data_IF_000160756895
#
_entry.id   IF_000160756895
#
_cell.length_a   1.000
_cell.length_b   1.000
_cell.length_c   1.000
_cell.angle_alpha   90.00
_cell.angle_beta   90.00
_cell.angle_gamma   90.00
#
_symmetry.space_group_name_H-M   'P 1'
#
loop_
_entity.id
_entity.type
_entity.pdbx_description
1 polymer ?
#
# COMPACT_ATOMS: atom_id res chain seq x y z
N UNK A 1 29.82 14.37 -1.49
CA UNK A 1 28.60 13.76 -0.85
C UNK A 1 27.80 13.83 -1.44
N UNK A 2 27.85 12.28 -2.35
CA UNK A 2 27.28 13.05 -3.56
C UNK A 2 25.63 11.65 -3.59
N UNK A 3 25.10 12.83 -3.44
CA UNK A 3 23.49 12.31 -3.76
C UNK A 3 22.80 11.41 -3.57
N UNK A 4 22.83 11.08 -2.23
CA UNK A 4 21.81 9.91 -1.49
C UNK A 4 20.24 9.26 -2.78
N UNK A 5 20.20 9.93 -3.61
CA UNK A 5 19.30 9.69 -4.57
C UNK A 5 19.17 9.77 -5.49
N UNK A 6 19.25 9.01 -6.76
CA UNK A 6 19.51 8.74 -8.23
C UNK A 6 18.59 9.55 -8.87
N UNK A 7 19.87 10.24 -9.88
CA UNK A 7 19.16 11.64 -10.24
C UNK A 7 18.02 11.91 -11.17
N UNK A 8 17.50 10.54 -11.46
CA UNK A 8 16.59 10.28 -12.67
C UNK A 8 15.12 10.47 -11.42
N UNK A 9 15.48 9.87 -10.44
CA UNK A 9 14.30 9.61 -9.18
C UNK A 9 14.50 11.53 -8.51
N UNK A 10 15.32 11.94 -8.84
CA UNK A 10 15.14 13.55 -8.28
C UNK A 10 14.46 14.38 -9.71
N UNK A 11 14.84 13.89 -10.87
CA UNK A 11 13.89 14.36 -12.02
C UNK A 11 12.24 14.52 -11.73
N UNK A 12 12.17 13.26 -11.47
CA UNK A 12 10.57 12.50 -11.10
C UNK A 12 10.00 13.22 -9.53
N UNK A 13 11.11 14.00 -8.83
CA UNK A 13 10.26 14.60 -7.54
C UNK A 13 10.38 16.04 -7.94
N UNK A 14 11.46 16.86 -8.80
CA UNK A 14 11.69 18.14 -8.58
C UNK A 14 11.20 19.09 -10.38
N UNK A 15 11.34 17.47 -10.90
CA UNK A 15 11.41 18.29 -12.96
C UNK A 15 9.97 18.69 -13.16
N UNK A 16 9.71 20.14 -13.48
CA UNK A 16 8.74 20.38 -14.37
C UNK A 16 7.07 19.75 -14.51
N UNK A 17 6.51 20.54 -13.12
CA UNK A 17 5.11 20.62 -13.69
C UNK A 17 5.12 22.13 -13.44
N UNK A 18 4.16 22.86 -14.40
CA UNK A 18 3.93 24.23 -14.27
C UNK A 18 3.06 24.86 -13.02
N UNK A 19 2.40 23.90 -11.99
CA UNK A 19 1.57 24.19 -11.12
C UNK A 19 1.88 24.09 -9.84
N UNK A 20 3.03 23.43 -9.68
CA UNK A 20 3.28 23.59 -8.03
C UNK A 20 4.17 24.31 -7.72
N UNK A 21 3.46 25.48 -6.71
CA UNK A 21 4.07 25.96 -5.76
C UNK A 21 4.50 25.53 -4.67
N UNK A 22 5.57 26.02 -4.17
CA UNK A 22 6.25 25.41 -2.86
C UNK A 22 5.29 24.66 -2.05
N UNK A 23 4.33 25.44 -1.48
CA UNK A 23 3.44 25.73 -0.50
C UNK A 23 2.31 24.20 -0.59
N UNK A 24 2.90 23.70 -2.08
CA UNK A 24 1.68 22.45 -2.16
C UNK A 24 2.03 21.16 -1.69
N UNK A 25 3.61 21.34 -1.77
CA UNK A 25 4.75 20.53 -1.43
C UNK A 25 4.70 20.60 0.24
N UNK A 26 4.55 21.66 0.67
CA UNK A 26 4.37 21.56 2.24
C UNK A 26 3.43 21.24 2.54
N UNK A 27 1.93 21.35 2.02
CA UNK A 27 0.74 21.00 2.40
C UNK A 27 0.73 19.50 2.45
N UNK A 28 1.47 18.49 1.43
CA UNK A 28 1.60 17.12 1.13
C UNK A 28 2.56 17.07 2.48
N UNK A 29 3.48 17.58 2.41
CA UNK A 29 4.67 17.04 3.66
C UNK A 29 3.83 17.18 4.91
N UNK A 30 2.44 18.08 5.65
CA UNK A 30 2.23 18.74 6.77
C UNK A 30 1.12 17.30 6.80
N UNK A 31 0.85 16.95 5.60
CA UNK A 31 -0.44 15.90 5.32
C UNK A 31 -0.15 14.57 5.80
N UNK A 32 1.11 14.07 5.10
CA UNK A 32 2.10 13.00 5.67
C UNK A 32 1.75 12.58 6.44
N UNK A 33 2.84 13.90 7.48
CA UNK A 33 3.53 13.90 8.52
C UNK A 33 2.05 14.19 9.74
N UNK A 34 0.72 14.34 9.53
CA UNK A 34 0.24 14.28 10.48
C UNK A 34 -0.72 13.06 10.32
N UNK A 35 -0.89 12.29 9.34
CA UNK A 35 -1.35 11.12 8.59
C UNK A 35 0.13 9.72 9.94
N UNK A 36 1.16 10.24 10.04
CA UNK A 36 1.88 9.47 10.04
C UNK A 36 1.65 9.39 11.81
N UNK A 37 1.63 10.65 12.00
CA UNK A 37 0.56 10.66 14.04
C UNK A 37 0.15 10.15 14.17
N UNK A 38 -1.17 10.19 13.54
CA UNK A 38 -2.14 9.90 13.58
C UNK A 38 -2.60 8.26 13.39
N UNK A 39 -1.84 7.95 12.84
CA UNK A 39 -1.40 6.03 12.55
C UNK A 39 -0.56 5.54 14.20
N UNK A 40 0.18 6.63 14.47
CA UNK A 40 0.92 6.39 15.80
C UNK A 40 0.44 6.43 17.08
N UNK A 41 -0.18 6.82 17.37
CA UNK A 41 -1.40 7.42 18.13
C UNK A 41 -2.43 6.36 18.14
N UNK A 42 -3.34 6.31 16.98
CA UNK A 42 -4.26 5.72 16.97
C UNK A 42 -4.68 4.63 16.41
N UNK A 43 -3.87 4.49 15.68
CA UNK A 43 -4.29 3.31 13.66
C UNK A 43 -4.13 2.26 14.40
N UNK A 44 -2.67 1.97 14.93
CA UNK A 44 -2.13 0.78 15.27
C UNK A 44 -2.50 -0.29 16.64
N UNK A 45 -3.23 0.57 17.39
CA UNK A 45 -3.86 0.02 18.55
C UNK A 45 -5.34 -0.60 18.05
N UNK A 46 -5.56 0.55 17.00
CA UNK A 46 -6.74 -0.67 15.95
C UNK A 46 -6.73 -1.70 15.32
N UNK A 47 -5.36 -1.29 14.87
CA UNK A 47 -5.45 -2.56 13.39
C UNK A 47 -4.84 -3.73 14.25
N UNK A 48 -4.30 -3.80 15.70
CA UNK A 48 -3.97 -5.17 16.42
C UNK A 48 -4.96 -5.44 17.18
N UNK A 49 -5.76 -4.86 17.46
CA UNK A 49 -7.29 -5.26 18.37
C UNK A 49 -6.70 -5.87 19.59
N UNK A 50 -7.00 -7.18 19.46
CA UNK A 50 -6.61 -7.67 21.22
C UNK A 50 -5.05 -8.55 20.96
N UNK A 51 -4.65 -8.55 19.40
CA UNK A 51 -3.46 -9.34 19.37
C UNK A 51 -2.13 -8.16 19.58
N UNK A 52 -1.24 -9.09 20.31
CA UNK A 52 0.24 -8.59 20.43
C UNK A 52 1.03 -8.35 19.04
N UNK A 53 1.21 -6.83 18.92
CA UNK A 53 1.85 -6.47 17.93
C UNK A 53 3.08 -7.46 17.31
N UNK A 54 4.06 -8.39 18.27
CA UNK A 54 4.77 -9.46 17.98
C UNK A 54 4.19 -10.55 17.00
N UNK A 55 3.00 -11.01 17.56
CA UNK A 55 2.33 -11.93 16.64
C UNK A 55 2.17 -11.69 15.44
N UNK A 56 1.67 -10.77 14.62
CA UNK A 56 1.00 -9.81 13.53
C UNK A 56 2.79 -9.59 12.92
N UNK A 57 3.38 -9.44 13.53
CA UNK A 57 4.81 -9.40 12.87
C UNK A 57 5.78 -10.32 12.39
N UNK A 58 5.75 -11.35 13.21
CA UNK A 58 6.54 -12.64 12.80
C UNK A 58 6.03 -13.11 11.63
N UNK A 59 4.50 -12.73 11.16
CA UNK A 59 4.29 -13.64 9.78
C UNK A 59 3.95 -12.81 8.77
N UNK A 60 4.60 -11.38 8.87
CA UNK A 60 4.85 -10.93 7.68
C UNK A 60 6.02 -11.51 6.73
N UNK A 61 7.17 -12.11 6.94
CA UNK A 61 7.59 -12.49 6.27
C UNK A 61 6.68 -13.48 5.02
N UNK A 62 6.38 -14.41 5.88
CA UNK A 62 5.54 -15.46 5.18
C UNK A 62 5.02 -14.45 3.80
N UNK A 63 3.73 -13.58 4.30
CA UNK A 63 2.97 -12.80 3.39
C UNK A 63 4.48 -12.19 2.03
N UNK A 64 5.44 -11.47 2.75
CA UNK A 64 6.26 -10.99 2.01
C UNK A 64 7.06 -12.00 0.87
N UNK A 65 7.38 -13.03 1.04
CA UNK A 65 7.94 -14.30 0.11
C UNK A 65 6.74 -14.95 -0.76
N UNK A 66 5.48 -15.30 0.09
CA UNK A 66 4.26 -15.25 -1.30
C UNK A 66 4.14 -14.42 -2.04
N UNK A 67 4.62 -13.19 -1.85
CA UNK A 67 4.13 -11.87 -3.03
C UNK A 67 5.84 -11.26 -3.79
N UNK A 68 6.47 -12.78 -3.64
CA UNK A 68 7.14 -12.12 -4.77
C UNK A 68 7.24 -12.37 -5.88
N UNK A 69 7.13 -13.55 -6.11
CA UNK A 69 6.54 -13.56 -8.11
C UNK A 69 5.69 -12.42 -8.22
N UNK A 70 4.54 -12.13 -7.52
CA UNK A 70 3.54 -10.93 -8.29
C UNK A 70 4.54 -9.68 -8.09
N UNK A 71 5.62 -9.14 -7.54
CA UNK A 71 6.04 -8.68 -6.95
C UNK A 71 7.56 -8.70 -8.32
N UNK A 72 7.63 -9.56 -9.05
CA UNK A 72 8.40 -9.61 -10.10
C UNK A 72 8.03 -9.53 -11.10
N UNK A 73 7.17 -9.86 -11.60
CA UNK A 73 6.13 -9.68 -12.76
C UNK A 73 5.63 -8.53 -12.37
N UNK A 74 4.98 -7.07 -12.02
CA UNK A 74 4.67 -5.92 -11.60
C UNK A 74 6.10 -5.26 -11.92
N UNK A 75 7.56 -5.77 -11.60
CA UNK A 75 8.55 -4.75 -11.55
C UNK A 75 9.18 -4.86 -12.89
N UNK A 76 8.83 -6.08 -13.70
CA UNK A 76 8.68 -6.12 -14.86
C UNK A 76 7.62 -5.51 -16.06
N UNK A 77 6.70 -5.17 -15.66
CA UNK A 77 5.79 -4.73 -16.51
C UNK A 77 6.23 -3.00 -15.73
N UNK A 78 6.43 -2.46 -15.04
CA UNK A 78 6.57 -1.03 -15.27
C UNK A 78 7.83 -0.70 -16.21
N UNK A 79 7.37 0.82 -16.46
CA UNK A 79 8.74 1.18 -17.92
C UNK A 79 10.10 1.27 -17.60
N UNK A 80 10.06 1.76 -16.03
CA UNK A 80 11.49 2.48 -15.93
C UNK A 80 11.88 1.42 -14.50
N UNK A 81 13.02 1.13 -14.12
CA UNK A 81 13.62 0.45 -13.54
C UNK A 81 14.55 1.53 -12.33
N UNK A 82 14.61 2.46 -12.78
CA UNK A 82 15.51 3.12 -12.19
C UNK A 82 14.73 4.26 -10.98
N UNK A 83 13.63 4.31 -11.21
CA UNK A 83 12.29 4.90 -10.12
C UNK A 83 11.54 3.79 -9.30
N UNK A 84 12.12 2.29 -9.44
CA UNK A 84 11.68 1.71 -8.41
C UNK A 84 11.55 1.94 -6.75
N UNK A 85 12.40 2.88 -6.55
CA UNK A 85 12.29 3.20 -4.91
C UNK A 85 10.67 3.99 -5.12
N UNK A 86 9.90 4.31 -5.94
CA UNK A 86 8.43 4.67 -5.28
C UNK A 86 7.94 3.64 -5.49
N UNK A 87 8.21 2.25 -5.78
CA UNK A 87 7.69 0.86 -5.43
C UNK A 87 7.55 0.45 -4.07
N UNK A 88 8.88 0.89 -3.33
CA UNK A 88 9.04 0.86 -1.89
C UNK A 88 8.16 1.80 -1.28
N UNK A 89 8.43 2.73 -1.69
CA UNK A 89 7.01 3.74 -0.86
C UNK A 89 6.03 3.86 -1.14
N UNK A 90 5.69 3.05 -2.50
CA UNK A 90 3.67 2.73 -2.41
C UNK A 90 3.35 1.78 -1.63
N UNK A 91 4.20 0.42 -1.71
CA UNK A 91 4.07 -0.64 -0.61
C UNK A 91 4.24 -0.61 0.63
N UNK A 92 5.36 0.40 1.21
CA UNK A 92 5.19 0.79 2.80
C UNK A 92 4.09 1.99 3.20
N UNK A 93 3.58 2.63 2.25
CA UNK A 93 2.97 3.55 2.63
C UNK A 93 1.66 3.22 3.09
N UNK A 94 0.85 1.97 2.63
CA UNK A 94 -0.18 1.53 2.87
C UNK A 94 -0.03 0.40 4.24
N UNK A 95 0.73 -0.23 4.55
CA UNK A 95 1.04 -1.29 6.18
C UNK A 95 0.94 0.22 6.82
N UNK A 96 2.08 1.05 6.98
CA UNK A 96 2.67 1.92 7.74
C UNK A 96 1.77 2.72 8.26
N UNK A 97 1.09 3.50 7.54
CA UNK A 97 -0.07 4.61 7.70
C UNK A 97 -1.39 3.99 6.80
N UNK A 98 -1.51 3.98 6.46
CA UNK A 98 -3.05 4.06 5.61
C UNK A 98 -4.09 2.83 5.85
N UNK A 99 -3.40 1.73 5.87
CA UNK A 99 -3.95 0.65 7.05
C UNK A 99 -4.73 0.84 8.18
N UNK A 100 -3.32 1.25 9.05
CA UNK A 100 -3.54 1.69 10.69
C UNK A 100 -5.44 2.16 11.02
N UNK A 101 -5.11 3.82 9.99
CA UNK A 101 -5.68 4.60 10.21
C UNK A 101 -7.45 4.00 9.67
N UNK A 102 -7.16 3.67 7.97
CA UNK A 102 -8.71 2.77 7.87
C UNK A 102 -9.17 1.72 8.30
N UNK A 103 -8.47 0.93 9.69
CA UNK A 103 -9.00 0.18 10.79
C UNK A 103 -9.56 1.01 11.84
N UNK A 104 -8.68 1.85 12.10
CA UNK A 104 -9.24 2.89 13.12
C UNK A 104 -10.74 3.57 12.81
N UNK A 105 -10.74 4.17 11.59
CA UNK A 105 -11.75 5.01 11.02
C UNK A 105 -13.24 3.82 10.85
N UNK A 106 -12.78 3.01 10.57
CA UNK A 106 -13.98 1.64 10.60
C UNK A 106 -14.54 1.36 12.16
N UNK A 107 -13.38 1.09 12.94
CA UNK A 107 -13.48 0.83 14.42
C UNK A 107 -14.43 1.89 15.03
N UNK A 108 -14.70 3.26 14.49
CA UNK A 108 -14.93 4.26 15.09
C UNK A 108 -16.15 4.72 13.90
N UNK A 109 -16.66 3.75 13.08
CA UNK A 109 -17.89 4.21 12.11
C UNK A 109 -19.34 3.85 12.42
N UNK A 110 -20.30 4.29 12.58
CA UNK A 110 -21.72 4.58 12.91
C UNK A 110 -22.34 3.20 11.36
N UNK A 111 -21.50 3.05 11.23
CA UNK A 111 -22.05 2.66 9.52
C UNK A 111 -20.88 1.45 9.18
N UNK A 112 -20.16 0.31 10.09
CA UNK A 112 -19.24 -0.01 9.60
C UNK A 112 -19.54 -1.47 8.66
N UNK A 113 -20.48 -1.95 8.40
CA UNK A 113 -20.82 -2.37 6.97
C UNK A 113 -20.50 -1.62 5.76
N UNK A 114 -20.76 -0.16 5.54
CA UNK A 114 -20.44 0.26 4.03
C UNK A 114 -19.06 0.56 4.48
N UNK A 115 -18.55 1.43 5.31
CA UNK A 115 -17.45 2.23 6.04
C UNK A 115 -16.08 1.24 5.60
N UNK A 116 -16.41 0.03 5.94
CA UNK A 116 -15.33 -0.64 5.65
C UNK A 116 -14.68 -1.06 4.16
N UNK A 117 -15.63 -1.21 3.32
CA UNK A 117 -15.22 -1.31 1.78
C UNK A 117 -15.04 0.35 1.43
N UNK A 118 -15.17 1.31 2.63
CA UNK A 118 -15.30 2.50 1.60
C UNK A 118 -13.68 2.91 2.28
N UNK A 119 -13.01 3.24 3.73
CA UNK A 119 -11.81 3.68 4.13
C UNK A 119 -11.01 2.96 3.63
N UNK A 120 -11.23 1.55 3.90
CA UNK A 120 -9.51 0.37 3.50
C UNK A 120 -9.95 0.40 2.29
N UNK A 121 -10.73 0.02 0.85
CA UNK A 121 -10.37 0.32 -0.22
C UNK A 121 -9.94 1.79 -0.80
N UNK A 122 -10.22 3.39 -0.33
CA UNK A 122 -10.30 4.17 -0.25
C UNK A 122 -8.90 4.69 0.08
N UNK A 123 -8.37 4.21 1.47
CA UNK A 123 -7.24 4.78 1.95
C UNK A 123 -6.00 3.53 1.40
N UNK A 124 -6.57 3.05 1.02
CA UNK A 124 -5.64 1.87 -0.08
C UNK A 124 -5.02 1.69 -1.33
N UNK A 125 -5.93 2.98 -2.29
CA UNK A 125 -5.45 3.55 -3.32
C UNK A 125 -4.73 5.04 -3.29
N UNK A 126 -5.25 5.60 -2.65
CA UNK A 126 -4.42 6.99 -2.02
C UNK A 126 -3.16 7.16 -2.40
N UNK A 127 -2.04 6.28 -1.98
CA UNK A 127 -0.86 6.44 -2.36
C UNK A 127 -0.48 6.70 -4.10
N UNK A 128 -1.51 6.00 -4.71
CA UNK A 128 -1.47 5.90 -6.12
C UNK A 128 -1.94 7.66 -6.89
N UNK A 129 -2.85 7.66 -5.82
CA UNK A 129 -3.88 8.90 -6.40
C UNK A 129 -2.57 10.39 -5.83
N UNK A 130 -1.92 10.04 -4.57
CA UNK A 130 -1.09 11.09 -4.84
C UNK A 130 0.22 11.01 -5.34
N UNK A 131 0.70 9.67 -6.08
CA UNK A 131 1.54 9.78 -6.81
C UNK A 131 1.31 10.35 -8.14
N UNK A 132 0.32 9.99 -8.91
CA UNK A 132 -0.70 10.94 -9.63
C UNK A 132 -0.79 12.14 -9.89
N UNK A 133 -1.16 12.58 -8.66
CA UNK A 133 -1.08 14.57 -8.60
C UNK A 133 0.08 15.14 -8.40
N UNK A 134 1.48 14.32 -7.60
CA UNK A 134 2.55 14.93 -7.05
C UNK A 134 3.81 14.81 -7.97
N UNK A 135 3.82 13.34 -8.47
CA UNK A 135 5.13 12.89 -8.91
C UNK A 135 4.09 11.98 -10.74
N UNK A 136 2.94 13.42 -11.47
CA UNK A 136 2.87 13.06 -12.47
C UNK A 136 3.36 12.35 -13.45
N UNK A 137 5.14 12.37 -13.50
CA UNK A 137 5.53 12.09 -14.34
C UNK A 137 6.07 10.55 -14.39
N UNK A 138 5.27 9.93 -13.12
CA UNK A 138 5.55 8.61 -12.57
C UNK A 138 4.26 7.83 -13.04
N UNK A 139 2.57 8.32 -12.91
CA UNK A 139 1.53 7.78 -13.11
C UNK A 139 1.44 8.78 -14.75
N UNK A 140 0.99 8.03 -15.52
CA UNK A 140 1.14 8.62 -16.91
C UNK A 140 0.22 7.64 -18.00
N UNK A 141 0.04 6.56 -17.82
CA UNK A 141 -0.45 5.68 -18.67
C UNK A 141 -1.58 4.69 -17.74
N UNK A 142 -2.30 4.05 -17.95
CA UNK A 142 -3.46 2.57 -17.68
C UNK A 142 -2.00 1.88 -17.10
N UNK A 143 -1.52 1.52 -17.36
CA UNK A 143 -0.56 0.39 -17.18
C UNK A 143 0.31 1.40 -16.32
N UNK A 144 0.72 2.24 -16.27
CA UNK A 144 1.58 2.70 -14.44
C UNK A 144 0.44 2.54 -13.78
N UNK A 145 -0.72 2.64 -13.72
CA UNK A 145 -1.75 2.78 -12.41
C UNK A 145 -1.93 1.35 -12.18
N UNK A 146 -2.02 0.31 -13.40
CA UNK A 146 -2.32 -0.82 -12.92
C UNK A 146 -0.84 -1.01 -12.22
N UNK A 147 0.34 -0.78 -12.10
CA UNK A 147 1.32 -1.28 -11.60
C UNK A 147 1.32 -0.76 -10.00
N UNK A 148 1.18 0.71 -10.12
CA UNK A 148 0.94 1.18 -8.72
C UNK A 148 -0.11 0.90 -7.91
N UNK A 149 -1.28 0.54 -8.92
CA UNK A 149 -2.28 -0.25 -8.10
C UNK A 149 -1.89 -1.21 -7.39
N UNK A 150 -1.49 -1.99 -7.92
CA UNK A 150 -1.18 -3.80 -7.59
C UNK A 150 -0.04 -3.63 -6.37
N UNK A 151 0.93 -2.46 -6.40
CA UNK A 151 1.75 -2.36 -5.36
C UNK A 151 1.23 -1.80 -4.59
N UNK A 152 -0.01 -0.93 -4.12
CA UNK A 152 -0.68 -0.31 -3.25
C UNK A 152 -1.37 -1.68 -2.34
N UNK A 153 -2.13 -2.34 -3.46
CA UNK A 153 -2.76 -3.69 -2.68
C UNK A 153 -1.82 -4.72 -2.11
N UNK A 154 -1.22 -4.74 -2.65
CA UNK A 154 0.49 -5.96 -2.06
C UNK A 154 0.91 -5.33 -0.78
N UNK A 155 0.82 -3.96 -0.12
CA UNK A 155 1.31 -3.09 0.56
C UNK A 155 0.06 -3.74 1.45
N UNK A 156 -0.72 -3.41 1.35
CA UNK A 156 -2.41 -4.39 2.11
C UNK A 156 -2.55 -5.29 2.87
N UNK A 157 -2.04 -6.32 1.43
CA UNK A 157 -2.65 -7.90 1.78
C UNK A 157 -1.15 -8.39 2.53
N UNK A 158 -0.14 -7.69 2.45
CA UNK A 158 1.11 -8.28 3.33
C UNK A 158 0.42 -8.52 4.77
N UNK A 159 0.31 -7.06 5.16
CA UNK A 159 0.21 -6.92 6.59
C UNK A 159 -1.36 -7.42 7.13
N UNK A 160 -2.38 -7.59 6.23
CA UNK A 160 -3.18 -8.23 7.08
C UNK A 160 -3.54 -9.83 6.81
N UNK A 161 -2.88 -9.93 5.94
CA UNK A 161 -2.27 -11.14 5.82
C UNK A 161 -1.49 -12.28 6.89
N UNK A 162 -0.65 -11.25 7.20
CA UNK A 162 0.09 -11.14 8.64
C UNK A 162 -0.89 -11.22 10.42
N UNK A 163 -1.99 -10.55 10.09
CA UNK A 163 -2.89 -10.02 11.25
C UNK A 163 -3.83 -11.57 11.16
N UNK A 164 -4.02 -12.20 9.68
CA UNK A 164 -5.37 -13.49 9.83
C UNK A 164 -4.07 -14.68 10.45
N UNK A 165 -2.86 -14.95 10.05
CA UNK A 165 -2.02 -15.51 10.56
C UNK A 165 -2.32 -15.76 11.68
N UNK A 166 -2.00 -14.84 12.37
CA UNK A 166 -1.34 -14.61 13.88
C UNK A 166 -2.66 -14.70 14.57
N UNK A 167 -4.42 -14.37 14.18
CA UNK A 167 -5.80 -14.77 14.88
C UNK A 167 -5.68 -16.50 14.75
N UNK A 168 -6.16 -16.29 13.22
CA UNK A 168 -6.34 -18.46 13.09
C UNK A 168 -5.71 -19.60 13.94
N UNK A 169 -4.15 -19.01 14.01
CA UNK A 169 -2.93 -20.02 14.61
C UNK A 169 -3.44 -20.09 15.99
N UNK A 170 -4.46 -19.54 16.86
CA UNK A 170 -4.73 -19.44 18.02
C UNK A 170 -6.35 -20.67 18.29
N UNK A 171 -6.77 -20.94 17.09
CA UNK A 171 -7.69 -21.73 16.74
C UNK A 171 -7.01 -23.25 15.78
N UNK A 172 -6.50 -23.07 15.22
CA UNK A 172 -5.97 -24.18 14.19
C UNK A 172 -4.32 -24.15 14.39
N UNK A 173 -3.72 -25.55 13.89
CA UNK A 173 -2.75 -25.79 14.06
C UNK A 173 -2.00 -25.41 12.90
N UNK A 174 -0.95 -25.20 12.98
CA UNK A 174 0.30 -24.60 11.47
C UNK A 174 -0.15 -24.71 10.67
N UNK A 175 -0.43 -26.07 10.13
CA UNK A 175 -0.29 -26.98 8.83
C UNK A 175 -1.75 -26.45 8.32
N UNK A 176 -2.73 -26.79 9.23
CA UNK A 176 -4.45 -25.87 8.57
C UNK A 176 -4.21 -24.41 8.42
N UNK A 177 -3.51 -23.80 9.36
CA UNK A 177 -3.38 -22.36 8.81
C UNK A 177 -2.48 -22.03 7.47
N UNK A 178 -1.68 -22.42 7.61
CA UNK A 178 -0.77 -22.57 6.64
C UNK A 178 -1.74 -22.69 4.54
N UNK A 179 -2.72 -23.98 4.80
CA UNK A 179 -3.63 -24.51 4.53
C UNK A 179 -4.23 -23.42 3.80
N UNK A 180 -5.20 -22.53 4.49
CA UNK A 180 -6.21 -21.90 4.45
C UNK A 180 -5.77 -20.57 4.07
N UNK A 181 -4.54 -19.97 4.82
CA UNK A 181 -3.83 -18.64 4.46
C UNK A 181 -3.35 -18.71 3.05
N UNK A 182 -2.56 -19.98 2.52
CA UNK A 182 -2.07 -19.30 1.19
C UNK A 182 -3.02 -19.33 0.25
N UNK A 183 -4.14 -20.05 0.78
CA UNK A 183 -4.98 -19.67 -0.76
C UNK A 183 -5.83 -18.26 -0.74
N UNK A 184 -5.48 -17.45 0.11
CA UNK A 184 -5.66 -16.02 0.04
C UNK A 184 -4.43 -15.36 -0.76
N UNK A 185 -3.40 -15.84 -0.90
CA UNK A 185 -2.26 -15.06 -1.62
C UNK A 185 -2.49 -15.15 -3.45
N UNK A 186 -3.67 -16.33 -3.29
CA UNK A 186 -4.09 -16.26 -4.71
C UNK A 186 -2.86 -16.68 -5.83
N UNK A 187 -3.00 -17.10 -7.01
CA UNK A 187 -2.05 -17.44 -8.06
C UNK A 187 -1.05 -16.73 -7.96
N UNK A 188 0.15 -17.13 -7.73
CA UNK A 188 1.54 -16.32 -8.14
C UNK A 188 1.93 -15.11 -7.34
N UNK A 189 0.64 -14.93 -6.13
CA UNK A 189 0.59 -14.07 -4.81
C UNK A 189 0.05 -13.17 -5.54
N UNK A 190 -0.72 -13.05 -6.67
CA UNK A 190 -1.69 -12.00 -6.85
C UNK A 190 -2.97 -12.44 -6.28
N UNK A 191 -2.89 -11.99 -4.81
CA UNK A 191 -4.13 -12.12 -3.52
C UNK A 191 -4.96 -10.59 -4.26
N UNK A 192 -6.33 -11.45 -3.84
CA UNK A 192 -7.40 -10.08 -4.09
C UNK A 192 -7.06 -8.68 -4.04
N UNK A 193 -6.40 -8.59 -2.98
CA UNK A 193 -6.04 -6.63 -2.69
C UNK A 193 -5.24 -6.31 -3.54
N UNK A 194 -4.38 -6.73 -4.71
CA UNK A 194 -3.35 -6.65 -5.27
C UNK A 194 -4.43 -6.51 -6.61
N UNK A 195 -5.16 -7.45 -6.58
CA UNK A 195 -5.73 -7.39 -7.91
C UNK A 195 -7.22 -6.48 -8.27
N UNK A 196 -7.66 -5.86 -7.43
CA UNK A 196 -8.36 -5.23 -6.90
C UNK A 196 -7.79 -3.86 -7.12
N UNK A 197 -6.97 -3.23 -6.41
CA UNK A 197 -5.67 -2.29 -6.29
C UNK A 197 -5.49 -1.93 -8.00
N UNK A 198 -5.04 -2.88 -8.56
CA UNK A 198 -4.15 -3.00 -9.85
C UNK A 198 -5.59 -2.09 -10.68
N UNK A 199 -7.03 -2.65 -10.86
CA UNK A 199 -7.86 -1.92 -11.67
C UNK A 199 -8.28 -0.92 -11.19
N UNK A 200 -8.39 -0.70 -9.94
CA UNK A 200 -8.88 0.86 -9.77
C UNK A 200 -7.72 1.60 -10.04
N UNK A 201 -6.28 1.17 -9.56
CA UNK A 201 -5.36 1.80 -10.31
C UNK A 201 -5.16 2.59 -11.83
N UNK A 202 -5.67 1.46 -12.73
CA UNK A 202 -5.76 1.29 -13.78
C UNK A 202 -6.72 2.50 -14.33
N UNK A 203 -7.72 2.99 -13.42
CA UNK A 203 -8.63 3.86 -13.42
C UNK A 203 -7.91 5.05 -13.00
N UNK A 204 -6.87 5.26 -12.36
CA UNK A 204 -6.58 6.34 -11.94
C UNK A 204 -5.28 7.11 -12.90
N UNK A 205 -5.11 6.01 -13.46
CA UNK A 205 -3.82 5.78 -14.55
C UNK A 205 -4.81 6.32 -16.13
N UNK A 206 -5.84 5.83 -16.01
CA UNK A 206 -6.74 6.45 -16.96
C UNK A 206 -7.14 7.64 -17.13
N UNK A 207 -7.06 8.35 -15.81
CA UNK A 207 -7.40 9.91 -15.51
C UNK A 207 -6.61 10.76 -15.69
N UNK A 208 -4.99 10.04 -15.44
CA UNK A 208 -3.89 10.64 -15.97
C UNK A 208 -3.03 11.14 -17.37
N UNK A 209 -3.71 9.98 -18.05
CA UNK A 209 -3.60 9.95 -19.39
C UNK A 209 -4.02 11.38 -20.20
#
# INVERSE_FOLDING_TARGET
MDNLIDPMAQNYLFYDFHRKSFLAKVILAVVVAAALIFSLLFGWSAFFDDLHPLEVWLWIPYAIIGSLVAYFILSFLDRERRVRFFHIVTILSVPLILQPIASYLNDHSPAKFWTVGFYEEGLKILPVVLLAIYVPNLIRTRKDGIVYGALAGMGFNILEMGLYLARVLHEYSMIETWYQQSTRLGLFGFGGHIIWSAFVGMGVGFAAE
#
